data_IF_009062871241
#
_entry.id   IF_009062871241
#
_cell.length_a   1.000
_cell.length_b   1.000
_cell.length_c   1.000
_cell.angle_alpha   90.00
_cell.angle_beta   90.00
_cell.angle_gamma   90.00
#
_symmetry.space_group_name_H-M   'P 1'
#
loop_
_entity.id
_entity.type
_entity.pdbx_description
1 polymer ?
#
# COMPACT_ATOMS: atom_id res chain seq x y z
N UNK A 1 7.12 -20.89 0.77
CA UNK A 1 7.32 -20.37 -0.47
C UNK A 1 9.23 -21.44 -0.68
N UNK A 2 9.16 -22.34 -1.05
CA UNK A 2 10.75 -22.74 -1.40
C UNK A 2 11.27 -21.75 -2.80
N UNK A 3 12.11 -20.51 -2.27
CA UNK A 3 13.28 -20.30 -3.45
C UNK A 3 14.30 -20.79 -3.81
N UNK A 4 14.29 -20.81 -5.34
CA UNK A 4 15.77 -21.31 -5.36
C UNK A 4 17.08 -20.56 -5.76
N UNK A 5 17.82 -21.58 -5.62
CA UNK A 5 19.32 -21.16 -5.24
C UNK A 5 20.31 -19.93 -5.91
N UNK A 6 19.55 -19.68 -7.36
CA UNK A 6 19.66 -18.25 -8.07
C UNK A 6 19.02 -16.97 -7.81
N UNK A 7 17.84 -17.33 -6.81
CA UNK A 7 17.71 -15.74 -5.81
C UNK A 7 18.23 -15.66 -4.69
N UNK A 8 19.13 -16.39 -4.40
CA UNK A 8 20.36 -15.59 -3.40
C UNK A 8 21.11 -14.51 -3.69
N UNK A 9 21.58 -13.74 -4.36
CA UNK A 9 22.15 -12.85 -4.94
C UNK A 9 21.79 -11.78 -4.80
N UNK A 10 20.62 -11.27 -4.50
CA UNK A 10 20.06 -9.86 -4.19
C UNK A 10 20.45 -9.38 -2.82
N UNK A 11 21.38 -8.33 -2.82
CA UNK A 11 21.13 -7.92 -1.91
C UNK A 11 20.44 -7.27 -0.48
N UNK A 12 20.29 -7.48 0.61
CA UNK A 12 19.64 -7.02 1.37
C UNK A 12 18.89 -5.38 1.74
N UNK A 13 20.04 -4.78 1.31
CA UNK A 13 20.27 -3.63 1.09
C UNK A 13 19.43 -2.99 0.06
N UNK A 14 19.35 -3.68 -0.95
CA UNK A 14 18.50 -3.41 -2.25
C UNK A 14 17.66 -3.60 -1.92
N UNK A 15 16.94 -4.64 -1.49
CA UNK A 15 15.74 -5.35 -0.88
C UNK A 15 15.04 -4.43 -0.20
N UNK A 16 15.32 -3.80 0.83
CA UNK A 16 14.99 -2.80 1.37
C UNK A 16 15.14 -1.46 0.69
N UNK A 17 15.47 -1.11 0.20
CA UNK A 17 15.89 0.02 -0.49
C UNK A 17 14.44 0.04 -1.32
N UNK A 18 14.57 -0.74 -2.14
CA UNK A 18 13.46 -1.07 -3.24
C UNK A 18 11.76 -1.05 -2.34
N UNK A 19 11.70 -1.19 -1.27
CA UNK A 19 10.35 -2.18 -0.62
C UNK A 19 10.38 -0.64 0.11
N UNK A 20 8.47 0.27 -0.13
CA UNK A 20 7.92 0.53 0.35
C UNK A 20 6.78 0.23 0.90
N UNK A 21 6.25 1.29 2.09
CA UNK A 21 5.04 0.86 2.85
C UNK A 21 3.98 2.10 2.05
N UNK A 22 2.92 2.13 1.64
CA UNK A 22 2.04 3.07 1.49
C UNK A 22 0.93 2.76 1.99
N UNK A 23 0.47 4.00 3.10
CA UNK A 23 -0.89 3.91 3.58
C UNK A 23 -1.68 5.14 2.65
N UNK A 24 -3.06 4.64 3.41
CA UNK A 24 -4.22 5.17 2.80
C UNK A 24 -5.11 4.81 3.00
N UNK A 25 -6.16 5.84 3.78
CA UNK A 25 -7.62 5.50 4.59
C UNK A 25 -8.32 6.03 3.65
N UNK A 26 -9.33 5.23 3.05
CA UNK A 26 -10.88 5.03 2.45
C UNK A 26 -12.47 4.79 3.00
N UNK A 27 -13.08 5.56 2.97
CA UNK A 27 -14.26 5.83 3.11
C UNK A 27 -15.07 4.48 3.70
N UNK A 28 -15.37 4.15 4.63
CA UNK A 28 -16.03 2.66 5.18
C UNK A 28 -17.78 2.81 4.24
N UNK A 29 -17.01 2.95 2.86
CA UNK A 29 -18.83 3.03 2.01
C UNK A 29 -19.36 1.54 1.85
N UNK A 30 -20.61 1.27 1.71
CA UNK A 30 -21.70 0.31 1.09
C UNK A 30 -20.95 -0.20 -0.02
N UNK A 31 -19.97 0.42 -0.58
CA UNK A 31 -19.47 0.23 -1.94
C UNK A 31 -18.17 -0.99 -2.01
N UNK A 32 -17.85 -1.68 -1.11
CA UNK A 32 -16.40 -1.56 -0.73
C UNK A 32 -15.29 -1.24 -1.65
N UNK A 33 -14.99 0.22 -1.72
CA UNK A 33 -14.18 0.91 -2.38
C UNK A 33 -12.68 0.24 -1.99
N UNK A 34 -12.42 0.18 -0.56
CA UNK A 34 -11.22 -0.66 -0.36
C UNK A 34 -10.85 -2.04 -0.70
N UNK A 35 -11.88 -3.12 -1.19
CA UNK A 35 -11.87 -4.14 -1.34
C UNK A 35 -11.52 -3.92 -3.35
N UNK A 36 -12.15 -3.18 -3.65
CA UNK A 36 -11.45 -3.21 -5.46
C UNK A 36 -10.20 -2.54 -5.71
N UNK A 37 -10.15 -1.23 -4.88
CA UNK A 37 -8.86 -0.89 -4.65
C UNK A 37 -7.36 -2.04 -4.36
N UNK A 38 -7.53 -2.52 -3.52
CA UNK A 38 -6.63 -3.34 -2.78
C UNK A 38 -6.86 -4.88 -4.19
N UNK A 39 -7.39 -5.04 -4.64
CA UNK A 39 -7.65 -6.35 -5.83
C UNK A 39 -7.05 -5.85 -7.22
N UNK A 40 -7.36 -4.76 -7.52
CA UNK A 40 -6.76 -3.85 -8.42
C UNK A 40 -5.22 -3.51 -8.39
N UNK A 41 -4.83 -3.10 -6.97
CA UNK A 41 -3.45 -3.38 -7.04
C UNK A 41 -2.86 -4.10 -7.12
N UNK A 42 -3.66 -5.31 -6.46
CA UNK A 42 -2.50 -6.39 -6.62
C UNK A 42 -2.40 -7.26 -8.33
N UNK A 43 -3.89 -6.99 -8.75
CA UNK A 43 -3.90 -7.45 -10.19
C UNK A 43 -2.94 -6.90 -11.39
N UNK A 44 -3.26 -5.99 -11.46
CA UNK A 44 -2.17 -4.67 -12.22
C UNK A 44 -0.44 -4.87 -11.31
N UNK A 45 -0.16 -5.87 -11.23
CA UNK A 45 1.19 -5.85 -10.33
C UNK A 45 1.78 -4.14 -9.96
N UNK A 46 0.80 -3.62 -9.27
CA UNK A 46 0.60 -2.15 -8.28
C UNK A 46 1.35 -2.40 -7.07
N UNK A 47 1.20 -3.27 -6.57
CA UNK A 47 1.46 -4.04 -5.43
C UNK A 47 1.58 -5.01 -5.28
N UNK A 48 2.21 -5.91 -4.12
CA UNK A 48 2.70 -7.36 -3.91
C UNK A 48 1.10 -7.70 -2.48
N UNK A 49 1.05 -6.74 -1.83
CA UNK A 49 0.25 -6.92 -1.02
C UNK A 49 -0.36 -5.76 -0.47
N UNK A 50 -1.44 -5.68 0.37
CA UNK A 50 -2.78 -5.31 0.69
C UNK A 50 -3.10 -5.41 2.21
N UNK A 51 -2.71 -5.36 3.14
CA UNK A 51 -3.90 -5.36 4.42
C UNK A 51 -4.24 -4.21 4.67
N UNK A 52 -5.66 -4.49 5.18
CA UNK A 52 -7.12 -3.93 5.18
C UNK A 52 -7.15 -3.98 6.57
N UNK A 53 -7.59 -2.73 7.03
CA UNK A 53 -7.69 -2.47 8.85
C UNK A 53 -9.42 -1.83 8.87
N UNK A 54 -10.37 -2.83 8.57
CA UNK A 54 -11.97 -1.89 9.08
C UNK A 54 -11.81 -1.66 10.42
N UNK A 55 -13.02 -0.68 10.42
CA UNK A 55 -13.46 -0.33 12.07
C UNK A 55 -12.40 0.81 12.34
N UNK A 56 -11.72 1.21 11.28
CA UNK A 56 -10.77 2.29 12.05
C UNK A 56 -11.96 3.68 12.19
N UNK A 57 -11.31 5.15 12.72
CA UNK A 57 -11.79 6.57 12.75
C UNK A 57 -10.65 7.14 12.78
N UNK A 58 -11.03 8.52 11.85
CA UNK A 58 -10.42 9.27 11.36
C UNK A 58 -10.70 10.60 12.21
N UNK A 59 -9.76 11.03 12.94
CA UNK A 59 -10.41 12.34 13.74
C UNK A 59 -9.78 13.67 13.12
N UNK A 60 -9.70 14.40 12.57
CA UNK A 60 -9.58 15.94 11.71
C UNK A 60 -10.09 17.21 12.06
N UNK A 61 -9.57 18.21 12.29
CA UNK A 61 -10.25 19.35 11.98
C UNK A 61 -10.66 20.01 10.40
N UNK A 62 -12.17 20.19 10.38
CA UNK A 62 -12.61 20.75 9.13
C UNK A 62 -13.23 21.98 8.96
N UNK A 63 -13.47 22.96 8.48
CA UNK A 63 -14.23 24.17 8.54
C UNK A 63 -14.92 24.49 9.86
N UNK A 64 -13.21 24.82 11.12
CA UNK A 64 -12.88 25.44 12.63
C UNK A 64 -14.18 23.87 13.17
N UNK A 65 -14.34 22.86 12.58
CA UNK A 65 -14.55 22.10 13.89
C UNK A 65 -14.45 20.66 13.80
N UNK A 66 -13.78 19.55 14.91
CA UNK A 66 -13.87 18.46 14.53
C UNK A 66 -14.24 17.66 13.86
N UNK A 67 -14.16 16.98 13.00
CA UNK A 67 -14.64 15.80 12.23
C UNK A 67 -14.36 14.50 12.60
N UNK A 68 -15.15 13.47 13.16
CA UNK A 68 -15.21 12.52 12.82
C UNK A 68 -15.40 11.56 12.31
N UNK A 69 -14.87 10.42 11.59
CA UNK A 69 -15.36 9.68 10.04
C UNK A 69 -15.03 8.33 10.57
N UNK A 70 -15.62 7.47 9.65
CA UNK A 70 -15.27 5.68 9.92
C UNK A 70 -14.73 5.49 8.86
N UNK A 71 -13.76 4.87 8.59
CA UNK A 71 -12.91 5.08 7.52
C UNK A 71 -12.26 3.33 7.71
N UNK A 72 -11.94 3.27 6.66
CA UNK A 72 -10.87 1.05 6.57
C UNK A 72 -9.76 2.22 6.09
N UNK A 73 -8.58 1.23 6.70
CA UNK A 73 -7.05 1.24 6.57
C UNK A 73 -6.30 0.56 5.30
N UNK A 74 -5.91 1.03 4.40
CA UNK A 74 -5.36 0.45 3.80
C UNK A 74 -3.60 0.66 3.65
N UNK A 75 -2.74 -0.58 3.93
CA UNK A 75 -1.46 -0.89 4.15
C UNK A 75 -0.48 -1.48 3.15
N UNK A 76 -0.26 -0.66 1.91
CA UNK A 76 -0.20 -1.20 0.68
C UNK A 76 1.76 -1.79 0.48
N UNK A 77 2.05 -2.68 0.10
CA UNK A 77 3.33 -3.08 0.27
C UNK A 77 3.69 -2.71 -1.07
N UNK A 78 4.72 -2.21 -1.60
CA UNK A 78 4.95 -2.03 -3.27
C UNK A 78 6.28 -2.10 -3.36
N UNK A 79 7.03 -1.96 -4.56
CA UNK A 79 8.16 -1.40 -4.80
C UNK A 79 8.40 0.31 -4.98
N UNK A 80 9.36 0.52 -4.62
CA UNK A 80 9.46 2.55 -4.24
C UNK A 80 9.10 3.01 -6.49
N UNK A 81 9.76 2.08 -7.45
CA UNK A 81 9.53 2.41 -8.70
C UNK A 81 8.61 2.55 -9.39
N UNK A 82 7.53 1.79 -7.82
CA UNK A 82 5.46 1.94 -8.54
C UNK A 82 4.78 2.67 -7.75
N UNK A 83 5.55 3.73 -6.85
CA UNK A 83 5.31 4.78 -5.91
C UNK A 83 4.03 5.62 -6.68
N UNK A 84 4.18 6.12 -7.53
CA UNK A 84 3.55 7.23 -8.58
C UNK A 84 2.62 6.51 -9.08
N UNK A 85 2.68 5.15 -9.67
CA UNK A 85 1.62 4.33 -9.89
C UNK A 85 0.69 4.33 -9.69
N UNK A 86 1.09 3.72 -7.99
CA UNK A 86 0.05 3.52 -6.86
C UNK A 86 -0.62 4.60 -6.65
N UNK A 87 -0.04 6.11 -6.57
CA UNK A 87 -0.77 6.67 -5.84
C UNK A 87 -1.54 7.50 -7.37
N UNK A 88 -1.66 8.11 -8.42
CA UNK A 88 -2.92 7.51 -9.70
C UNK A 88 -3.33 6.79 -9.71
N UNK A 89 -3.21 5.63 -9.37
CA UNK A 89 -4.02 4.83 -9.99
C UNK A 89 -5.19 4.99 -8.61
N UNK A 90 -4.87 5.05 -7.10
CA UNK A 90 -5.67 5.48 -5.97
C UNK A 90 -6.47 7.12 -6.20
N UNK A 91 -5.79 7.90 -6.38
CA UNK A 91 -6.55 9.22 -6.83
C UNK A 91 -7.84 9.31 -8.11
N UNK A 92 -7.68 8.15 -9.32
CA UNK A 92 -8.02 7.93 -9.71
C UNK A 92 -9.39 7.25 -9.87
N UNK A 93 -9.88 5.84 -8.37
CA UNK A 93 -10.46 5.50 -7.94
C UNK A 93 -11.53 6.26 -6.45
N UNK A 94 -10.55 6.96 -5.90
CA UNK A 94 -10.81 7.62 -4.42
C UNK A 94 -12.05 8.42 -4.08
N UNK A 95 -12.85 7.90 -3.66
CA UNK A 95 -14.04 9.16 -3.49
C UNK A 95 -13.57 10.39 -3.13
N UNK A 96 -12.65 10.10 -1.91
CA UNK A 96 -11.81 11.93 -1.87
C UNK A 96 -11.34 12.34 -3.01
N UNK A 97 -11.59 13.82 -3.20
CA UNK A 97 -10.48 15.08 -3.63
C UNK A 97 -9.11 14.97 -3.42
N UNK A 98 -9.18 14.67 -2.31
CA UNK A 98 -7.46 14.12 -1.94
C UNK A 98 -7.08 13.38 -0.74
N UNK A 99 -7.21 12.00 -1.27
CA UNK A 99 -6.83 10.97 -0.59
C UNK A 99 -5.48 11.10 0.24
N UNK A 100 -5.78 10.13 1.55
CA UNK A 100 -4.51 10.25 2.33
C UNK A 100 -3.88 9.29 1.30
N UNK A 101 -2.28 9.90 0.97
CA UNK A 101 -1.15 8.71 0.18
C UNK A 101 0.19 8.88 1.03
N UNK A 102 0.55 8.86 1.74
CA UNK A 102 1.87 8.75 2.31
C UNK A 102 2.75 7.41 2.29
N UNK A 103 4.11 7.57 1.78
CA UNK A 103 5.20 6.67 2.19
C UNK A 103 6.11 6.53 3.13
N UNK A 104 6.16 5.16 3.68
CA UNK A 104 6.39 4.72 4.53
C UNK A 104 8.28 4.21 3.99
N UNK A 105 9.11 4.82 4.34
CA UNK A 105 10.80 3.99 3.97
C UNK A 105 10.73 2.52 5.37
N UNK A 106 10.67 1.59 4.76
CA UNK A 106 11.31 0.88 5.44
C UNK A 106 12.94 0.12 5.65
N UNK A 107 13.15 0.56 6.80
CA UNK A 107 14.83 0.34 7.44
C UNK A 107 15.52 -1.10 7.37
N UNK A 108 14.13 -2.25 7.63
CA UNK A 108 14.70 -3.53 7.61
C UNK A 108 13.44 -4.30 7.50
N UNK A 109 13.36 -6.04 6.99
CA UNK A 109 12.23 -6.64 6.81
C UNK A 109 13.20 -8.18 6.79
N UNK A 110 11.91 -8.85 6.63
CA UNK A 110 12.47 -10.78 6.80
C UNK A 110 12.64 -10.74 4.98
N UNK A 111 14.19 -10.91 4.75
CA UNK A 111 14.78 -11.72 3.68
C UNK A 111 14.06 -11.80 1.89
N UNK A 112 13.21 -13.07 2.92
CA UNK A 112 12.38 -14.12 1.90
C UNK A 112 10.96 -13.28 1.40
N UNK A 113 10.84 -12.19 2.45
CA UNK A 113 9.40 -11.45 2.26
C UNK A 113 9.88 -11.01 1.36
N UNK A 114 10.69 -9.75 1.68
CA UNK A 114 11.41 -8.57 0.59
C UNK A 114 11.57 -9.30 -1.21
N UNK A 115 12.21 -10.42 -0.81
CA UNK A 115 12.49 -11.26 -1.81
C UNK A 115 11.42 -11.16 -2.79
N UNK A 116 10.60 -12.00 -2.16
CA UNK A 116 8.63 -12.03 -2.49
C UNK A 116 8.12 -10.81 -3.16
N UNK A 117 8.59 -9.99 -2.35
CA UNK A 117 7.76 -8.83 -3.15
C UNK A 117 8.86 -8.33 -4.16
N UNK A 118 10.01 -8.28 -4.49
CA UNK A 118 10.85 -7.89 -5.53
C UNK A 118 10.82 -8.59 -6.55
N UNK A 119 10.20 -9.92 -6.59
CA UNK A 119 10.02 -11.01 -7.73
C UNK A 119 8.97 -10.95 -8.45
N UNK A 120 7.98 -10.42 -7.58
CA UNK A 120 6.83 -10.59 -8.13
C UNK A 120 6.21 -9.20 -8.84
N UNK A 121 6.86 -8.17 -8.40
CA UNK A 121 6.74 -6.57 -9.38
C UNK A 121 7.83 -5.93 -9.94
N UNK A 122 8.97 -6.84 -10.23
CA UNK A 122 10.31 -6.80 -11.11
C UNK A 122 10.64 -7.87 -11.66
#
# INVERSE_FOLDING_TARGET
>A
MNITPLQKKINHNILIKNTIIIICTVPNDNKSTHLSIAKTLITNKLAACVTILPNTHSIYYWENQIQKQEEIQLIIKTCATLEQSVFQYIKTKHPYQIPELLTLKITNGEPNYLLWIYNLLN
#
